data_IF_332028400910
#
_entry.id   IF_332028400910
#
_cell.length_a   1.000
_cell.length_b   1.000
_cell.length_c   1.000
_cell.angle_alpha   90.00
_cell.angle_beta   90.00
_cell.angle_gamma   90.00
#
_symmetry.space_group_name_H-M   'P 1'
#
loop_
_entity.id
_entity.type
_entity.pdbx_description
1 polymer ?
#
# COMPACT_ATOMS: atom_id res chain seq x y z
N UNK A 1 -10.39 -7.06 -6.13
CA UNK A 1 -9.64 -6.07 -7.48
C UNK A 1 -10.69 -5.50 -8.16
N UNK A 2 -10.38 -4.85 -8.69
CA UNK A 2 -11.45 -3.59 -9.49
C UNK A 2 -11.22 -3.50 -11.07
N UNK A 3 -11.62 -3.66 -11.91
CA UNK A 3 -11.64 -3.67 -13.11
C UNK A 3 -12.75 -2.53 -13.69
N UNK A 4 -12.50 -1.56 -14.31
CA UNK A 4 -13.18 -0.37 -15.22
C UNK A 4 -12.72 -0.66 -16.22
N UNK A 5 -13.62 -1.02 -17.50
CA UNK A 5 -13.44 -0.44 -19.25
C UNK A 5 -14.34 0.42 -19.39
N UNK A 6 -14.02 1.21 -18.86
CA UNK A 6 -15.40 2.79 -19.25
C UNK A 6 -15.65 3.51 -17.88
N UNK A 7 -16.43 4.21 -18.16
CA UNK A 7 -16.62 5.70 -16.92
C UNK A 7 -17.26 4.47 -15.80
N UNK A 8 -16.79 4.83 -15.11
CA UNK A 8 -17.85 4.12 -13.73
C UNK A 8 -17.31 4.78 -12.34
N UNK A 9 -17.71 4.47 -11.16
CA UNK A 9 -17.28 4.66 -9.80
C UNK A 9 -17.16 3.86 -9.26
N UNK A 10 -16.22 3.74 -7.87
CA UNK A 10 -16.13 2.77 -6.95
C UNK A 10 -15.79 3.34 -5.58
N UNK A 11 -16.96 3.48 -4.41
CA UNK A 11 -16.62 3.87 -3.52
C UNK A 11 -16.36 3.21 -2.43
N UNK A 12 -15.95 3.26 -1.15
CA UNK A 12 -16.12 2.90 0.14
C UNK A 12 -16.14 3.75 1.37
N UNK A 13 -16.66 3.75 2.76
CA UNK A 13 -16.34 4.45 3.08
C UNK A 13 -15.57 3.46 4.44
N UNK A 14 -14.40 4.20 4.88
CA UNK A 14 -13.08 3.68 5.67
C UNK A 14 -13.58 3.89 6.86
N UNK A 15 -14.20 4.85 7.59
CA UNK A 15 -14.32 5.85 8.49
C UNK A 15 -12.59 6.85 8.66
N UNK A 16 -12.20 7.13 7.51
CA UNK A 16 -11.51 8.25 7.96
C UNK A 16 -11.76 9.37 9.03
N UNK A 17 -10.86 9.46 9.71
CA UNK A 17 -11.21 10.31 10.90
C UNK A 17 -9.55 11.01 11.21
N UNK A 18 -8.31 10.78 11.03
CA UNK A 18 -7.31 11.99 11.01
C UNK A 18 -6.84 11.57 9.97
N UNK A 19 -5.27 11.46 10.00
CA UNK A 19 -4.27 11.64 8.82
C UNK A 19 -4.03 9.56 8.78
N UNK A 20 -4.26 10.01 6.58
CA UNK A 20 -4.63 8.35 6.16
C UNK A 20 -3.77 8.10 5.29
N UNK A 21 -2.81 7.01 5.38
CA UNK A 21 -2.45 6.58 4.00
C UNK A 21 -2.96 5.12 2.95
N UNK A 22 -3.11 5.61 1.73
CA UNK A 22 -3.77 4.97 0.85
C UNK A 22 -2.69 4.32 -0.18
N UNK A 23 -3.28 3.11 -0.33
CA UNK A 23 -1.93 2.39 -0.79
C UNK A 23 -2.92 1.10 -2.22
N UNK A 24 -2.23 1.58 -3.39
CA UNK A 24 -3.23 0.52 -4.32
C UNK A 24 -1.72 0.42 -5.57
N UNK A 25 -2.08 -0.69 -6.57
CA UNK A 25 -1.71 -1.05 -7.92
C UNK A 25 -2.42 -0.30 -8.41
N UNK A 26 -2.06 0.10 -9.64
CA UNK A 26 -2.78 0.78 -10.90
C UNK A 26 -1.81 0.22 -12.01
N UNK A 27 -2.89 0.04 -12.81
CA UNK A 27 -2.61 -1.08 -14.00
C UNK A 27 -3.33 -0.35 -15.49
N UNK A 28 -3.02 0.00 -15.93
CA UNK A 28 -3.88 0.54 -17.29
C UNK A 28 -3.65 -0.21 -19.18
N UNK A 29 -4.44 0.29 -19.63
CA UNK A 29 -4.10 0.14 -20.87
C UNK A 29 -4.52 1.30 -21.73
N UNK A 30 -3.44 1.58 -22.92
CA UNK A 30 -3.39 2.76 -23.60
C UNK A 30 -3.69 4.16 -22.45
N UNK A 31 -4.07 5.16 -22.92
CA UNK A 31 -4.68 6.33 -22.11
C UNK A 31 -5.54 6.48 -21.11
N UNK A 32 -5.43 6.97 -19.92
CA UNK A 32 -6.39 7.17 -19.10
C UNK A 32 -6.47 8.21 -18.15
N UNK A 33 -7.83 8.21 -17.44
CA UNK A 33 -7.90 9.39 -16.07
C UNK A 33 -8.57 8.63 -15.26
N UNK A 34 -7.96 8.62 -14.07
CA UNK A 34 -8.60 8.16 -12.72
C UNK A 34 -8.75 9.38 -12.06
N UNK A 35 -9.56 9.47 -11.43
CA UNK A 35 -10.02 10.64 -10.14
C UNK A 35 -9.99 9.87 -9.16
N UNK A 36 -9.27 9.64 -7.89
CA UNK A 36 -8.96 9.69 -6.78
C UNK A 36 -9.86 10.45 -5.72
N UNK A 37 -11.31 11.18 -5.42
CA UNK A 37 -11.63 11.92 -3.90
C UNK A 37 -11.29 11.59 -2.82
N UNK A 38 -10.70 11.87 -2.27
CA UNK A 38 -9.95 11.43 -0.55
C UNK A 38 -10.79 11.95 0.27
N UNK A 39 -11.33 11.62 1.20
CA UNK A 39 -12.44 11.81 2.57
C UNK A 39 -14.09 12.33 2.62
N UNK A 40 -14.19 11.97 0.97
CA UNK A 40 -15.59 12.09 0.28
C UNK A 40 -16.68 11.24 1.05
N UNK A 41 -17.75 12.02 0.72
CA UNK A 41 -18.98 11.48 0.86
C UNK A 41 -19.85 10.42 -0.20
N UNK A 42 -19.42 11.32 -1.21
CA UNK A 42 -19.86 10.62 -2.37
C UNK A 42 -18.84 9.55 -3.35
N UNK A 43 -19.45 8.74 -2.49
CA UNK A 43 -19.21 6.76 -2.99
C UNK A 43 -19.37 6.48 -4.58
N UNK A 44 -21.10 6.51 -4.80
CA UNK A 44 -21.54 5.86 -5.65
C UNK A 44 -21.38 6.75 -7.00
N UNK A 45 -20.70 8.03 -7.17
CA UNK A 45 -20.74 9.02 -7.92
C UNK A 45 -19.92 9.94 -7.84
N UNK A 46 -19.40 10.97 -9.30
CA UNK A 46 -18.97 11.77 -9.06
C UNK A 46 -19.48 13.16 -8.46
N UNK A 47 -19.36 13.83 -7.61
CA UNK A 47 -19.57 15.21 -7.03
C UNK A 47 -19.04 15.98 -6.86
N UNK A 48 -19.08 17.34 -7.30
CA UNK A 48 -18.42 18.59 -6.62
C UNK A 48 -19.07 19.57 -5.80
N UNK A 49 -20.24 18.66 -5.27
CA UNK A 49 -20.67 18.94 -3.62
C UNK A 49 -19.96 18.58 -2.98
N UNK A 50 -19.14 17.56 -2.86
CA UNK A 50 -18.88 16.57 -1.93
C UNK A 50 -17.26 16.89 -1.36
N UNK A 51 -17.71 17.28 -0.20
CA UNK A 51 -16.15 18.50 -0.23
C UNK A 51 -15.10 17.70 0.25
N UNK A 52 -13.55 17.31 -0.84
CA UNK A 52 -12.94 16.32 -1.25
C UNK A 52 -11.78 17.01 -1.38
N UNK A 53 -10.68 16.33 -1.29
CA UNK A 53 -9.69 16.43 -1.96
C UNK A 53 -9.53 15.17 -3.40
N UNK A 54 -9.13 16.04 -4.53
CA UNK A 54 -9.54 15.07 -5.66
C UNK A 54 -8.02 14.87 -6.70
N UNK A 55 -7.56 13.81 -6.39
CA UNK A 55 -6.59 13.23 -7.08
C UNK A 55 -6.75 12.82 -8.56
N UNK A 56 -6.41 13.94 -9.81
CA UNK A 56 -6.21 13.11 -11.06
C UNK A 56 -4.80 12.94 -11.52
N UNK A 57 -5.38 11.53 -11.84
CA UNK A 57 -4.31 10.92 -12.32
C UNK A 57 -4.12 10.10 -13.61
N UNK A 58 -3.03 10.81 -14.35
CA UNK A 58 -3.35 10.11 -16.17
C UNK A 58 -2.14 9.67 -16.27
N UNK A 59 -1.97 9.63 -17.48
CA UNK A 59 -0.62 8.79 -18.24
C UNK A 59 0.17 9.87 -17.96
N UNK A 60 1.42 9.42 -17.13
CA UNK A 60 2.36 11.22 -16.95
C UNK A 60 2.55 12.24 -16.38
N UNK A 61 1.64 12.31 -15.19
CA UNK A 61 0.75 13.57 -14.88
C UNK A 61 -0.42 13.30 -13.24
N UNK A 62 0.09 14.19 -12.78
CA UNK A 62 -1.25 14.53 -11.66
C UNK A 62 -1.69 15.79 -11.56
N UNK A 63 -2.93 16.02 -11.32
CA UNK A 63 -3.44 17.15 -10.60
C UNK A 63 -3.79 16.96 -9.39
N UNK A 64 -4.36 17.90 -8.46
CA UNK A 64 -4.92 18.07 -7.44
C UNK A 64 -5.72 19.23 -7.02
N UNK A 65 -7.09 18.77 -6.75
CA UNK A 65 -7.72 19.98 -6.59
C UNK A 65 -8.89 19.75 -5.29
N UNK A 66 -9.06 20.90 -4.78
CA UNK A 66 -10.21 20.91 -3.55
C UNK A 66 -11.21 21.38 -3.84
N UNK A 67 -12.33 20.32 -3.66
CA UNK A 67 -13.79 20.28 -3.66
C UNK A 67 -14.28 20.69 -2.45
N UNK A 68 -15.27 22.07 -2.60
CA UNK A 68 -15.63 22.30 -1.19
C UNK A 68 -16.91 22.97 -1.72
N UNK A 69 -18.07 22.45 -1.05
CA UNK A 69 -19.21 23.24 -1.00
C UNK A 69 -19.51 24.39 -0.81
N UNK A 70 -20.35 25.49 -1.43
CA UNK A 70 -20.53 26.90 -1.49
C UNK A 70 -18.83 27.70 -1.56
N UNK A 71 -17.65 26.93 -1.74
CA UNK A 71 -16.64 28.01 -2.21
C UNK A 71 -15.90 26.92 -3.51
N UNK A 72 -16.44 26.17 -4.22
CA UNK A 72 -16.43 25.89 -5.27
C UNK A 72 -15.08 24.83 -5.63
N UNK A 73 -14.10 24.82 -6.62
CA UNK A 73 -13.60 24.33 -6.81
C UNK A 73 -11.74 24.70 -6.70
N UNK A 74 -10.99 24.19 -6.76
CA UNK A 74 -9.77 24.91 -6.39
C UNK A 74 -8.68 24.05 -6.39
N UNK A 75 -7.47 24.41 -8.17
CA UNK A 75 -7.08 24.10 -7.99
C UNK A 75 -5.48 23.86 -7.41
N UNK A 76 -4.94 22.40 -6.64
CA UNK A 76 -3.46 23.02 -5.59
C UNK A 76 -1.92 22.92 -6.50
N UNK A 77 -2.07 22.48 -7.24
CA UNK A 77 -1.09 22.40 -8.39
C UNK A 77 -1.35 20.73 -8.97
N UNK A 78 0.30 20.81 -9.80
CA UNK A 78 0.42 19.78 -10.30
C UNK A 78 2.31 18.99 -10.15
N UNK A 79 1.87 17.76 -10.63
CA UNK A 79 3.40 17.04 -10.81
C UNK A 79 3.15 15.93 -11.66
N UNK A 80 4.02 15.92 -11.96
CA UNK A 80 4.55 15.01 -13.28
C UNK A 80 5.09 13.71 -13.08
N UNK A 81 4.31 12.44 -13.78
CA UNK A 81 5.19 11.42 -13.59
C UNK A 81 5.81 10.22 -14.62
N UNK A 82 6.88 10.75 -15.24
CA UNK A 82 7.31 10.69 -16.77
C UNK A 82 7.51 9.20 -16.75
N UNK A 83 7.84 8.29 -15.72
CA UNK A 83 7.64 7.06 -15.46
C UNK A 83 6.46 6.47 -16.03
N UNK A 84 5.01 7.24 -15.76
CA UNK A 84 3.85 6.32 -16.28
C UNK A 84 3.77 6.50 -17.99
N UNK A 85 4.78 7.14 -18.94
CA UNK A 85 4.70 7.15 -20.15
C UNK A 85 5.49 5.81 -20.98
N UNK A 86 6.14 5.22 -19.89
CA UNK A 86 6.93 3.64 -20.24
C UNK A 86 6.42 2.36 -20.02
N UNK A 87 5.85 2.82 -18.33
CA UNK A 87 5.42 1.29 -18.12
C UNK A 87 3.62 1.82 -18.14
N UNK A 88 3.20 0.13 -17.92
CA UNK A 88 1.90 0.05 -17.73
C UNK A 88 1.32 -0.18 -16.47
N UNK A 89 1.98 -0.27 -15.27
CA UNK A 89 1.73 -0.81 -13.66
C UNK A 89 2.79 -0.09 -13.07
N UNK A 90 2.12 0.72 -12.23
CA UNK A 90 3.05 1.09 -10.62
C UNK A 90 2.28 1.35 -9.47
N UNK A 91 3.00 1.31 -8.27
CA UNK A 91 2.41 1.13 -6.98
C UNK A 91 2.68 3.04 -6.81
N UNK A 92 0.86 2.77 -6.01
CA UNK A 92 0.24 4.23 -6.00
C UNK A 92 0.31 4.12 -4.38
N UNK A 93 0.79 5.64 -3.86
CA UNK A 93 0.41 5.91 -1.92
C UNK A 93 0.58 7.08 -2.21
N UNK A 94 -1.08 7.48 -1.78
CA UNK A 94 -1.18 8.51 -1.45
C UNK A 94 -1.47 8.69 0.31
N UNK A 95 -1.03 10.02 0.62
CA UNK A 95 -0.85 10.05 2.18
C UNK A 95 -1.40 11.88 2.16
N UNK A 96 -2.55 11.84 3.13
CA UNK A 96 -2.99 12.65 3.63
C UNK A 96 -3.03 13.14 5.17
N UNK A 97 -2.10 13.96 5.33
CA UNK A 97 -2.17 14.50 6.58
C UNK A 97 -3.20 15.70 6.85
N UNK A 98 -3.79 15.57 8.20
CA UNK A 98 -5.37 16.15 8.23
C UNK A 98 -4.74 17.03 8.95
N UNK A 99 -4.30 17.43 9.76
CA UNK A 99 -4.20 18.54 11.08
C UNK A 99 -3.34 19.40 10.15
N UNK A 100 -1.87 19.48 9.31
CA UNK A 100 -1.43 20.17 8.70
C UNK A 100 -1.74 20.96 6.70
N UNK A 101 -3.17 20.01 6.64
CA UNK A 101 -3.93 20.06 5.23
C UNK A 101 -2.86 19.67 4.11
N UNK A 102 -1.74 18.72 4.43
CA UNK A 102 -0.61 18.21 3.73
C UNK A 102 -1.14 16.89 2.71
N UNK A 103 -0.99 16.87 1.45
CA UNK A 103 -1.28 15.67 0.93
C UNK A 103 0.20 15.55 -0.06
N UNK A 104 0.56 13.78 -0.31
CA UNK A 104 1.68 13.33 -0.76
C UNK A 104 1.48 12.28 -1.59
N UNK A 105 1.89 12.37 -3.35
CA UNK A 105 1.80 11.51 -4.23
C UNK A 105 2.79 10.92 -4.27
N UNK A 106 2.80 9.45 -3.80
CA UNK A 106 4.27 8.36 -4.31
C UNK A 106 3.64 7.72 -5.28
N UNK A 107 4.57 7.59 -6.52
CA UNK A 107 4.54 6.55 -7.41
C UNK A 107 5.92 5.10 -7.25
N UNK A 108 5.57 3.95 -7.33
CA UNK A 108 7.06 3.35 -6.98
C UNK A 108 7.92 3.88 -5.64
N UNK A 109 7.06 4.18 -4.82
CA UNK A 109 7.60 4.60 -3.61
C UNK A 109 8.70 5.93 -3.56
N UNK A 110 8.66 6.68 -4.97
CA UNK A 110 9.18 8.00 -4.69
C UNK A 110 8.39 8.87 -4.32
N UNK A 111 8.45 10.24 -4.45
CA UNK A 111 7.70 11.35 -4.07
C UNK A 111 7.79 11.34 -5.37
N UNK A 112 6.40 11.99 -5.76
CA UNK A 112 6.42 12.70 -7.24
C UNK A 112 5.89 14.21 -6.57
N UNK A 113 4.64 14.53 -5.74
CA UNK A 113 4.62 15.28 -5.32
C UNK A 113 3.97 16.01 -4.21
N UNK A 114 4.39 16.88 -3.37
CA UNK A 114 3.14 17.28 -2.55
C UNK A 114 3.08 18.76 -2.36
N UNK A 115 1.64 18.62 -2.07
CA UNK A 115 0.69 20.18 -1.41
C UNK A 115 0.30 20.32 -0.17
N UNK A 116 0.18 21.77 0.09
CA UNK A 116 -0.54 22.31 1.60
C UNK A 116 -1.40 23.01 0.61
N UNK A 117 -2.79 22.81 1.22
CA UNK A 117 -3.71 23.77 1.18
C UNK A 117 -4.24 24.60 2.69
N UNK A 118 -3.42 25.35 1.88
CA UNK A 118 -3.12 27.20 3.09
C UNK A 118 -4.74 27.30 3.44
N UNK A 119 -5.17 26.91 2.80
CA UNK A 119 -7.25 27.32 3.60
C UNK A 119 -7.54 26.71 4.53
N UNK A 120 -6.34 25.45 4.91
CA UNK A 120 -6.97 24.43 6.07
C UNK A 120 -7.43 23.08 5.15
N UNK A 121 -8.00 22.22 5.89
CA UNK A 121 -8.34 20.94 5.50
C UNK A 121 -9.66 21.40 5.58
N UNK A 122 -10.25 20.82 4.09
CA UNK A 122 -11.30 21.09 3.73
C UNK A 122 -12.44 20.09 3.75
N UNK A 123 -11.99 18.68 3.38
CA UNK A 123 -12.80 17.58 3.38
C UNK A 123 -13.25 17.06 4.77
N UNK A 124 -14.70 16.71 4.30
CA UNK A 124 -15.62 16.30 5.79
C UNK A 124 -16.14 14.66 5.59
N UNK A 125 -15.82 13.88 4.52
CA UNK A 125 -16.68 12.55 4.52
C UNK A 125 -15.22 12.13 5.10
N UNK A 126 -15.67 10.79 5.17
CA UNK A 126 -15.04 9.25 6.11
C UNK A 126 -14.56 8.56 4.73
N UNK A 127 -15.18 8.53 3.31
CA UNK A 127 -14.74 7.48 2.32
C UNK A 127 -13.51 8.16 1.47
N UNK A 128 -13.57 6.81 0.46
CA UNK A 128 -12.60 7.35 -0.29
C UNK A 128 -13.28 6.39 -1.76
N UNK A 129 -13.35 7.16 -2.74
CA UNK A 129 -13.74 7.05 -4.48
C UNK A 129 -12.75 6.79 -5.39
N UNK A 130 -13.28 5.64 -6.50
CA UNK A 130 -12.12 5.78 -7.48
C UNK A 130 -13.32 5.95 -8.91
N UNK A 131 -12.88 6.98 -9.59
CA UNK A 131 -13.87 7.14 -10.93
C UNK A 131 -13.08 7.17 -11.85
N UNK A 132 -13.41 6.77 -13.15
CA UNK A 132 -12.53 6.36 -14.03
C UNK A 132 -13.47 7.17 -15.23
N UNK A 133 -12.76 8.24 -15.97
CA UNK A 133 -13.33 8.81 -16.74
C UNK A 133 -13.85 8.88 -18.05
N UNK A 134 -13.22 8.06 -18.79
CA UNK A 134 -12.58 7.68 -20.49
C UNK A 134 -13.61 5.94 -20.56
N UNK A 135 -13.84 6.00 -21.70
CA UNK A 135 -14.72 4.98 -22.73
C UNK A 135 -13.44 4.15 -23.26
N UNK A 136 -13.17 3.00 -22.85
CA UNK A 136 -12.11 2.03 -23.59
C UNK A 136 -11.14 1.99 -22.76
N UNK A 137 -10.02 2.75 -22.27
CA UNK A 137 -8.80 2.01 -21.46
C UNK A 137 -9.13 1.28 -20.27
N UNK A 138 -8.74 -0.08 -20.25
CA UNK A 138 -8.74 -0.90 -18.98
C UNK A 138 -8.26 0.03 -18.35
N UNK A 139 -8.87 0.09 -16.64
CA UNK A 139 -8.33 0.67 -15.49
C UNK A 139 -8.27 -0.39 -14.19
N UNK A 140 -7.16 -1.25 -13.83
CA UNK A 140 -7.13 -1.84 -13.11
C UNK A 140 -6.72 -1.62 -11.70
N UNK A 141 -7.43 -1.57 -10.38
CA UNK A 141 -6.85 -1.27 -8.94
C UNK A 141 -6.94 -2.44 -8.39
N UNK A 142 -6.02 -3.05 -7.49
CA UNK A 142 -5.88 -3.69 -7.14
C UNK A 142 -4.77 -3.84 -5.68
N UNK A 143 -4.37 -4.56 -4.93
CA UNK A 143 -4.01 -4.42 -3.52
C UNK A 143 -4.49 -2.99 -2.55
N UNK A 144 -5.26 -2.60 -3.04
CA UNK A 144 -5.84 -2.01 -2.21
C UNK A 144 -5.84 -1.43 -0.61
N UNK A 145 -5.25 -1.02 0.33
CA UNK A 145 -4.90 -0.71 1.54
C UNK A 145 -5.12 0.76 2.41
N UNK A 146 -5.55 0.92 3.06
CA UNK A 146 -6.42 1.78 3.95
C UNK A 146 -5.71 2.18 4.98
N UNK A 147 -4.60 2.98 5.77
CA UNK A 147 -3.86 2.85 6.98
C UNK A 147 -4.53 4.21 7.37
N UNK A 148 -4.04 4.52 9.10
CA UNK A 148 -3.76 5.90 9.92
C UNK A 148 -2.74 5.61 9.17
N UNK A 149 -2.08 7.02 9.27
CA UNK A 149 -0.82 7.64 9.57
C UNK A 149 -0.43 8.31 10.43
N UNK A 150 0.45 8.74 10.83
CA UNK A 150 1.09 9.87 12.07
C UNK A 150 1.99 10.85 11.51
N UNK A 151 0.98 11.56 9.66
CA UNK A 151 1.42 12.30 9.52
C UNK A 151 2.74 12.97 9.35
N UNK A 152 3.95 11.51 9.64
CA UNK A 152 5.86 11.96 9.56
C UNK A 152 5.89 10.97 7.95
N UNK A 153 6.48 12.30 7.63
CA UNK A 153 6.99 11.11 6.02
C UNK A 153 9.08 10.94 6.65
N UNK A 154 8.61 9.58 6.02
CA UNK A 154 10.15 9.60 6.67
C UNK A 154 11.21 10.45 5.57
N UNK A 155 11.86 10.86 6.76
CA UNK A 155 12.89 11.75 6.13
C UNK A 155 14.50 11.05 5.44
N UNK A 156 14.15 11.23 4.31
CA UNK A 156 15.08 9.79 3.08
C UNK A 156 14.84 8.83 2.59
N UNK A 157 14.85 8.69 1.49
CA UNK A 157 14.87 7.23 1.20
C UNK A 157 16.02 6.34 2.21
N UNK A 158 15.77 5.95 2.62
CA UNK A 158 16.43 4.56 3.69
C UNK A 158 17.48 3.53 2.45
N UNK A 159 18.72 4.11 2.57
CA UNK A 159 19.22 3.68 1.80
C UNK A 159 19.20 1.99 2.02
N UNK A 160 19.15 1.49 0.91
CA UNK A 160 18.77 -0.01 0.98
C UNK A 160 19.20 -0.56 1.81
N UNK A 161 19.04 -1.20 3.28
CA UNK A 161 19.58 -2.25 3.92
C UNK A 161 20.74 -3.32 3.10
N UNK A 162 22.00 -2.10 2.89
CA UNK A 162 23.20 -3.43 2.19
C UNK A 162 24.02 -3.79 3.96
N UNK A 163 23.57 -3.83 5.05
CA UNK A 163 23.86 -4.20 6.08
C UNK A 163 24.33 -5.33 6.14
N UNK A 164 24.89 -6.10 6.79
CA UNK A 164 25.53 -7.56 6.73
C UNK A 164 24.71 -8.19 7.92
N UNK A 165 24.33 -6.90 9.20
CA UNK A 165 23.66 -6.86 10.00
C UNK A 165 21.84 -7.05 10.11
N UNK A 166 21.09 -7.60 10.98
CA UNK A 166 19.72 -6.67 11.10
C UNK A 166 20.10 -5.19 11.82
N UNK A 167 19.21 -4.05 11.73
CA UNK A 167 19.44 -2.62 12.01
C UNK A 167 17.55 -2.42 12.56
N UNK A 168 17.64 -2.26 14.00
CA UNK A 168 16.45 -1.13 14.72
C UNK A 168 16.90 0.24 15.11
N UNK A 169 15.79 0.82 14.20
CA UNK A 169 15.80 2.07 14.25
C UNK A 169 15.07 2.77 14.90
N UNK A 170 15.45 3.97 15.62
CA UNK A 170 14.16 4.38 17.14
C UNK A 170 13.75 5.46 17.08
N UNK A 171 12.97 6.02 17.67
CA UNK A 171 12.59 7.30 17.33
C UNK A 171 13.12 8.85 17.77
N UNK A 172 14.44 8.42 18.33
CA UNK A 172 15.16 9.39 19.02
C UNK A 172 16.22 9.35 17.74
N UNK A 173 15.79 8.54 16.72
CA UNK A 173 16.94 8.57 15.51
C UNK A 173 18.17 7.77 15.77
N UNK A 174 18.56 6.96 17.03
CA UNK A 174 19.53 6.15 16.80
C UNK A 174 18.92 4.90 16.00
N UNK A 175 20.19 3.93 15.51
CA UNK A 175 20.57 2.75 14.79
C UNK A 175 21.27 2.14 15.88
N UNK A 176 20.35 0.61 16.28
CA UNK A 176 21.15 -0.18 16.75
C UNK A 176 21.31 -1.47 15.79
N UNK A 177 22.63 -1.84 15.82
CA UNK A 177 22.75 -2.67 14.70
C UNK A 177 23.17 -4.34 15.60
N UNK A 178 22.67 -5.16 14.73
CA UNK A 178 22.75 -6.65 15.95
C UNK A 178 22.39 -8.08 14.96
N UNK A 179 22.19 -8.85 15.98
CA UNK A 179 21.41 -9.51 15.50
C UNK A 179 19.84 -9.85 16.58
N UNK A 180 18.75 -9.71 15.60
CA UNK A 180 17.49 -9.95 16.18
C UNK A 180 17.15 -11.55 17.12
N UNK A 181 16.93 -11.81 18.02
CA UNK A 181 16.62 -13.19 18.54
C UNK A 181 15.09 -13.01 18.98
N UNK A 182 14.65 -11.87 19.40
CA UNK A 182 13.04 -11.81 19.56
C UNK A 182 12.32 -10.68 18.69
N UNK A 183 11.02 -10.67 18.37
CA UNK A 183 10.05 -9.88 17.95
C UNK A 183 8.88 -10.08 18.43
N UNK A 184 8.15 -9.65 19.81
CA UNK A 184 6.46 -10.04 20.35
C UNK A 184 5.94 -8.78 19.70
N UNK A 185 4.69 -9.23 20.31
CA UNK A 185 3.89 -7.70 20.11
C UNK A 185 3.55 -6.48 21.51
N UNK A 186 5.12 -6.57 22.39
CA UNK A 186 5.52 -5.54 23.29
C UNK A 186 7.16 -4.60 22.71
N UNK A 187 8.10 -6.17 22.54
CA UNK A 187 9.40 -5.69 22.55
C UNK A 187 10.55 -6.79 21.25
N UNK A 188 11.14 -5.92 21.09
CA UNK A 188 12.26 -6.48 20.16
C UNK A 188 13.32 -6.67 21.00
N UNK A 189 14.55 -7.52 20.78
CA UNK A 189 15.48 -8.64 21.55
C UNK A 189 16.39 -8.30 20.61
N UNK A 190 17.42 -7.53 20.68
CA UNK A 190 18.73 -7.57 19.50
C UNK A 190 19.81 -7.68 20.66
N UNK A 191 20.55 -8.61 20.16
CA UNK A 191 22.28 -9.06 20.59
C UNK A 191 22.88 -7.66 19.78
N UNK A 192 23.33 -6.76 20.23
CA UNK A 192 24.47 -5.59 19.69
C UNK A 192 25.78 -5.73 20.51
N UNK A 193 26.20 -5.61 19.73
CA UNK A 193 28.19 -6.05 20.79
C UNK A 193 28.24 -6.84 21.61
N UNK A 194 27.78 -7.88 21.46
CA UNK A 194 27.41 -9.26 22.56
C UNK A 194 26.19 -9.02 24.09
N UNK A 195 25.43 -7.57 23.76
CA UNK A 195 24.58 -7.18 24.85
C UNK A 195 23.21 -7.75 24.42
N UNK A 196 22.44 -8.11 24.67
CA UNK A 196 21.10 -8.19 24.95
C UNK A 196 20.13 -7.07 24.84
N UNK A 197 19.97 -6.36 24.22
CA UNK A 197 19.08 -5.24 24.11
C UNK A 197 17.62 -5.33 24.03
N UNK A 198 16.67 -5.24 24.93
CA UNK A 198 15.52 -5.63 25.33
C UNK A 198 14.40 -3.84 25.04
N UNK A 199 14.25 -3.71 23.63
CA UNK A 199 13.66 -2.88 23.00
C UNK A 199 12.35 -2.58 23.53
N UNK A 200 11.18 -1.46 23.86
CA UNK A 200 9.87 -1.50 23.66
C UNK A 200 9.59 -1.21 22.20
N UNK A 201 8.50 -1.96 21.71
CA UNK A 201 8.23 -1.46 20.23
C UNK A 201 7.95 0.43 19.79
N UNK A 202 7.17 0.89 21.30
CA UNK A 202 6.94 2.04 21.17
C UNK A 202 7.81 3.50 20.95
N UNK A 203 9.12 2.91 21.25
CA UNK A 203 10.58 3.18 20.93
C UNK A 203 11.56 3.29 19.40
N UNK A 204 10.47 1.99 18.92
CA UNK A 204 10.91 1.74 17.61
C UNK A 204 10.34 2.28 15.96
N UNK A 205 10.74 3.04 14.99
CA UNK A 205 10.67 3.29 13.99
C UNK A 205 10.50 2.33 13.34
N UNK A 206 11.22 1.60 12.82
CA UNK A 206 11.88 0.51 12.04
C UNK A 206 12.70 -0.58 12.61
N UNK A 207 12.11 -1.93 11.73
CA UNK A 207 13.03 -2.73 12.28
C UNK A 207 13.48 -3.16 10.58
N UNK A 208 14.91 -3.05 10.24
CA UNK A 208 15.45 -3.97 9.01
C UNK A 208 16.40 -4.60 9.02
N UNK A 209 15.96 -6.00 8.37
CA UNK A 209 16.50 -7.40 8.43
C UNK A 209 17.20 -7.49 7.52
N UNK A 210 18.61 -7.96 7.73
CA UNK A 210 20.09 -8.54 6.97
C UNK A 210 18.86 -9.54 6.08
N UNK A 211 19.27 -9.10 4.69
CA UNK A 211 18.57 -10.13 3.60
C UNK A 211 19.58 -11.49 3.36
N UNK A 212 18.88 -12.81 3.50
CA UNK A 212 19.40 -13.63 3.43
C UNK A 212 19.57 -14.07 2.16
N UNK A 213 20.43 -14.93 1.72
CA UNK A 213 21.20 -14.85 0.25
C UNK A 213 20.23 -15.95 -0.30
N UNK A 214 19.72 -14.94 -1.27
CA UNK A 214 18.08 -15.42 -2.41
C UNK A 214 18.82 -17.05 -3.02
N UNK A 215 18.24 -18.02 -2.18
CA UNK A 215 18.30 -19.10 -2.61
C UNK A 215 17.26 -19.78 -3.69
N UNK A 216 17.48 -20.67 -4.87
CA UNK A 216 16.73 -20.45 -5.58
C UNK A 216 14.85 -21.58 -5.13
N UNK A 217 14.10 -20.38 -6.08
CA UNK A 217 12.41 -21.01 -5.74
C UNK A 217 12.57 -22.28 -6.38
N UNK A 218 12.74 -23.60 -5.60
CA UNK A 218 11.90 -24.51 -5.58
C UNK A 218 10.43 -24.79 -5.59
N UNK A 219 9.87 -25.58 -6.50
CA UNK A 219 8.44 -25.50 -6.43
C UNK A 219 8.29 -26.28 -5.32
N UNK A 220 7.41 -25.29 -4.00
CA UNK A 220 7.37 -26.10 -3.16
C UNK A 220 5.41 -25.95 -2.59
N UNK A 221 5.02 -26.82 -2.84
CA UNK A 221 3.37 -27.09 -2.96
C UNK A 221 3.11 -26.61 -1.04
N UNK A 222 3.52 -27.47 -0.45
CA UNK A 222 3.63 -26.74 1.43
C UNK A 222 3.58 -25.14 1.72
N UNK A 223 4.28 -24.77 0.74
CA UNK A 223 5.01 -23.25 1.24
C UNK A 223 3.13 -22.07 1.48
N UNK A 224 3.17 -21.49 2.43
CA UNK A 224 2.18 -20.46 2.22
C UNK A 224 2.23 -19.57 2.50
N UNK A 225 1.38 -17.81 2.29
CA UNK A 225 1.79 -16.85 2.44
C UNK A 225 0.57 -15.79 3.35
N UNK A 226 0.73 -15.73 4.93
CA UNK A 226 0.22 -15.36 5.12
C UNK A 226 0.25 -13.40 5.10
N UNK A 227 -1.14 -13.04 4.73
CA UNK A 227 -0.84 -11.60 4.99
C UNK A 227 -1.83 -10.76 6.06
N UNK A 228 -1.16 -9.51 6.54
CA UNK A 228 -1.39 -9.02 7.70
C UNK A 228 -1.68 -7.76 7.57
N UNK A 229 -2.82 -7.11 8.48
CA UNK A 229 -2.62 -5.71 8.44
C UNK A 229 -1.71 -4.96 8.40
N UNK A 230 -1.71 -3.80 7.45
CA UNK A 230 -0.98 -2.62 7.07
C UNK A 230 0.20 -3.21 6.04
N UNK A 231 0.31 -3.99 5.49
CA UNK A 231 1.41 -4.54 4.38
C UNK A 231 1.76 -6.02 4.61
N UNK A 232 2.27 -6.75 5.33
CA UNK A 232 3.07 -7.49 5.75
C UNK A 232 2.81 -8.79 4.97
N UNK A 233 3.55 -9.41 4.44
CA UNK A 233 3.19 -11.17 3.89
C UNK A 233 4.58 -11.71 4.24
N UNK A 234 4.08 -12.77 4.98
CA UNK A 234 5.41 -13.65 5.48
C UNK A 234 5.11 -14.92 4.92
N UNK A 235 6.30 -15.60 4.04
CA UNK A 235 5.99 -17.18 3.31
C UNK A 235 6.57 -17.72 4.39
N UNK A 236 6.47 -18.75 4.66
CA UNK A 236 6.59 -20.13 5.86
C UNK A 236 5.69 -21.20 4.83
N UNK A 237 6.65 -22.50 5.21
CA UNK A 237 6.21 -24.04 5.78
C UNK A 237 5.80 -23.96 6.47
N UNK A 238 4.14 -23.91 6.54
CA UNK A 238 3.16 -24.40 7.51
C UNK A 238 3.71 -25.98 8.00
N UNK A 239 3.59 -26.15 9.59
CA UNK A 239 3.87 -26.74 10.35
C UNK A 239 2.20 -28.06 10.70
N UNK A 240 1.78 -26.41 11.77
CA UNK A 240 0.80 -26.86 12.41
C UNK A 240 -0.15 -25.35 12.33
N UNK A 241 -1.29 -26.38 12.98
CA UNK A 241 -2.89 -25.02 12.95
C UNK A 241 -4.08 -25.68 13.99
N UNK A 242 -3.59 -24.97 15.10
CA UNK A 242 -4.13 -25.99 15.78
C UNK A 242 -5.02 -24.56 16.82
N UNK A 243 -6.07 -24.29 17.05
CA UNK A 243 -6.96 -23.28 17.92
C UNK A 243 -6.58 -22.31 16.52
N UNK A 244 -6.39 -20.75 17.25
CA UNK A 244 -5.99 -20.00 16.94
C UNK A 244 -4.23 -19.47 16.25
N UNK A 245 -3.62 -20.51 16.74
CA UNK A 245 -2.44 -20.61 16.33
C UNK A 245 -1.94 -21.32 15.26
N UNK A 246 -1.09 -20.88 14.46
CA UNK A 246 0.07 -21.46 12.96
C UNK A 246 1.15 -21.47 13.29
N UNK A 247 2.08 -22.04 13.54
CA UNK A 247 3.14 -22.80 13.40
C UNK A 247 3.90 -23.34 12.03
N UNK A 248 4.94 -22.66 12.09
CA UNK A 248 5.97 -23.17 10.77
C UNK A 248 7.61 -22.68 11.03
N UNK A 249 7.90 -22.78 9.97
CA UNK A 249 9.15 -22.12 9.48
C UNK A 249 9.29 -21.26 8.28
N UNK A 250 9.62 -19.86 8.73
CA UNK A 250 10.04 -19.10 7.45
C UNK A 250 11.69 -19.35 7.12
N UNK A 251 12.14 -19.04 5.45
CA UNK A 251 13.04 -19.45 4.93
C UNK A 251 14.11 -18.04 6.13
N UNK A 252 13.06 -16.68 6.19
CA UNK A 252 13.69 -15.39 6.26
C UNK A 252 14.15 -15.21 8.48
N UNK A 253 12.91 -15.67 8.60
CA UNK A 253 13.03 -15.72 10.50
C UNK A 253 13.14 -16.85 10.84
N UNK A 254 13.13 -18.29 10.61
CA UNK A 254 13.35 -19.35 11.33
C UNK A 254 12.35 -19.83 11.72
N UNK A 255 12.02 -20.78 12.87
CA UNK A 255 10.83 -20.85 13.38
C UNK A 255 9.66 -19.38 13.56
N UNK A 256 8.58 -19.79 13.14
CA UNK A 256 6.86 -18.60 13.57
C UNK A 256 5.98 -19.04 13.87
N UNK A 257 5.37 -18.71 14.20
CA UNK A 257 3.78 -18.33 15.07
C UNK A 257 3.13 -17.45 15.15
N UNK A 258 1.74 -17.51 14.59
CA UNK A 258 1.59 -16.41 14.47
C UNK A 258 -0.48 -17.14 14.39
N UNK A 259 -0.53 -15.63 15.42
CA UNK A 259 -2.24 -15.51 15.98
C UNK A 259 -3.08 -15.40 14.56
N UNK A 260 -4.03 -16.33 14.37
CA UNK A 260 -4.93 -16.14 13.05
C UNK A 260 -5.70 -14.87 13.12
N UNK A 261 -5.79 -14.16 14.59
CA UNK A 261 -6.38 -12.97 13.99
C UNK A 261 -5.36 -12.02 13.75
N UNK A 262 -4.24 -11.80 13.53
CA UNK A 262 -3.65 -10.84 13.14
C UNK A 262 -3.81 -11.36 11.10
N UNK A 263 -4.06 -12.49 11.01
CA UNK A 263 -3.99 -13.05 9.30
C UNK A 263 -5.41 -12.27 8.81
N UNK A 264 -4.72 -11.80 7.65
CA UNK A 264 -6.52 -11.12 6.75
C UNK A 264 -6.69 -12.26 5.72
N UNK A 265 -5.46 -13.05 5.17
CA UNK A 265 -5.31 -13.92 4.36
C UNK A 265 -4.28 -14.76 4.10
N UNK A 266 -4.45 -15.97 4.25
CA UNK A 266 -3.84 -17.32 3.96
C UNK A 266 -3.72 -17.84 2.59
N UNK A 267 -2.65 -17.84 1.42
CA UNK A 267 -2.32 -18.10 0.39
C UNK A 267 -1.90 -19.31 0.18
N UNK A 268 -2.25 -20.50 -0.12
CA UNK A 268 -1.83 -21.87 -0.24
C UNK A 268 -1.45 -22.10 -1.77
N UNK A 269 -0.53 -22.85 -2.33
CA UNK A 269 -0.32 -23.26 -3.49
C UNK A 269 0.35 -22.15 -4.29
N UNK A 270 1.42 -21.84 -3.71
CA UNK A 270 2.07 -19.77 -3.98
C UNK A 270 2.45 -20.36 -5.69
N UNK A 271 3.57 -21.14 -6.50
CA UNK A 271 3.61 -21.84 -7.49
C UNK A 271 1.86 -22.19 -8.39
N UNK A 272 0.88 -22.22 -8.29
CA UNK A 272 0.03 -22.93 -9.04
C UNK A 272 -0.61 -21.45 -9.62
N UNK A 273 -0.19 -20.76 -10.67
CA UNK A 273 -0.85 -20.01 -11.41
C UNK A 273 -2.35 -20.11 -11.30
N UNK A 274 -3.33 -19.53 -10.69
CA UNK A 274 -4.59 -19.30 -11.26
C UNK A 274 -5.15 -19.58 -12.19
N UNK A 275 -5.84 -20.84 -12.02
CA UNK A 275 -6.38 -21.05 -13.55
C UNK A 275 -7.43 -19.85 -14.07
N UNK A 276 -7.69 -18.97 -14.48
CA UNK A 276 -8.47 -18.38 -14.87
C UNK A 276 -9.25 -19.07 -16.25
N UNK A 277 -10.78 -19.74 -15.35
CA UNK A 277 -11.78 -19.80 -16.67
C UNK A 277 -11.84 -19.08 -18.10
N UNK A 278 -11.43 -19.65 -18.80
CA UNK A 278 -11.06 -19.07 -20.30
C UNK A 278 -12.51 -19.79 -20.87
N UNK A 279 -13.47 -19.75 -20.08
CA UNK A 279 -15.21 -19.72 -21.06
C UNK A 279 -15.77 -18.48 -20.63
N UNK A 280 -15.65 -17.31 -20.91
CA UNK A 280 -16.90 -16.62 -21.36
C UNK A 280 -16.99 -16.12 -22.30
N UNK A 281 -16.92 -17.15 -23.53
CA UNK A 281 -17.35 -16.64 -24.67
C UNK A 281 -18.36 -15.59 -25.00
N UNK A 282 -18.00 -14.22 -25.12
CA UNK A 282 -19.16 -13.27 -25.05
C UNK A 282 -18.55 -11.73 -25.30
N UNK A 283 -17.70 -11.90 -26.70
CA UNK A 283 -17.93 -10.51 -27.34
C UNK A 283 -17.19 -9.09 -27.03
N UNK A 284 -15.59 -9.67 -26.95
CA UNK A 284 -14.74 -8.51 -27.88
C UNK A 284 -13.56 -9.25 -28.35
N UNK A 285 -12.73 -9.27 -29.10
CA UNK A 285 -11.49 -9.99 -29.51
C UNK A 285 -10.26 -9.96 -28.63
N UNK A 286 -9.50 -10.70 -27.82
CA UNK A 286 -8.83 -11.46 -27.12
C UNK A 286 -7.59 -9.65 -26.49
N UNK A 287 -7.75 -9.66 -25.49
CA UNK A 287 -6.88 -9.13 -24.38
C UNK A 287 -6.15 -9.67 -24.12
N UNK A 288 -5.11 -9.17 -24.49
CA UNK A 288 -3.44 -9.77 -24.25
C UNK A 288 -3.26 -10.57 -23.00
N UNK A 289 -2.49 -11.87 -22.68
CA UNK A 289 -2.11 -12.76 -21.39
C UNK A 289 -2.01 -11.45 -20.15
N UNK A 290 -2.77 -11.36 -19.00
CA UNK A 290 -2.17 -10.75 -18.08
C UNK A 290 -1.36 -11.82 -17.48
N UNK A 291 -0.27 -11.46 -16.97
CA UNK A 291 0.94 -12.36 -16.07
C UNK A 291 0.79 -11.91 -14.97
N UNK A 292 0.24 -12.61 -13.60
CA UNK A 292 -0.21 -11.71 -12.83
C UNK A 292 1.11 -12.52 -11.53
#
# INVERSE_FOLDING_TARGET
MFISEGVGVLGRDFGLKGSSRVEFDLQWNGTFSLIVPMYTSALDRFDYRSNSYMFYISRGYVSLQRVQSGAGVRNLGQGQIPEMQTKNRVAVEIRVNKDKAEMELYIDRKLVRKWRDTNGFAATGSGISFFSQLNGPIVRVSNLRVSAWDGHSDPVQFAQASSKEDMVYLKNRDEVPGKIKLMDGKNVIINSLGEDLNIPLDRIIRVSLTKPEAKPEANRPWEVRAHFAGGAAVSFNLNQWEGSMLTGRSRNFGPVSFDSKFIRRLQFNLGSSQKTNDTNTGGANQLWPWDD
#
